data_IF_690191254334
#
_entry.id   IF_690191254334
#
_cell.length_a   1.000
_cell.length_b   1.000
_cell.length_c   1.000
_cell.angle_alpha   90.00
_cell.angle_beta   90.00
_cell.angle_gamma   90.00
#
_symmetry.space_group_name_H-M   'P 1'
#
loop_
_entity.id
_entity.type
_entity.pdbx_description
1 polymer ?
#
# COMPACT_ATOMS: atom_id res chain seq x y z
N UNK A 1 11.77 7.76 -22.55
CA UNK A 1 12.19 6.73 -22.02
C UNK A 1 11.45 5.88 -22.00
N UNK A 2 12.00 4.21 -22.18
CA UNK A 2 10.99 3.61 -22.02
C UNK A 2 10.02 3.22 -20.68
N UNK A 3 9.24 2.42 -21.04
CA UNK A 3 8.53 2.47 -19.80
C UNK A 3 9.05 1.59 -18.40
N UNK A 4 9.08 1.68 -17.56
CA UNK A 4 9.40 0.54 -16.40
C UNK A 4 8.72 -0.32 -16.24
N UNK A 5 9.36 -1.50 -16.52
CA UNK A 5 8.30 -2.74 -16.37
C UNK A 5 7.01 -2.75 -15.17
N UNK A 6 6.06 -2.74 -15.37
CA UNK A 6 5.28 -2.22 -14.01
C UNK A 6 5.96 -3.88 -12.76
N UNK A 7 5.41 -3.23 -11.39
CA UNK A 7 5.66 -4.16 -10.61
C UNK A 7 4.48 -5.12 -10.65
N UNK A 8 4.95 -6.45 -10.07
CA UNK A 8 3.99 -7.31 -9.83
C UNK A 8 3.08 -6.61 -8.94
N UNK A 9 1.39 -7.04 -9.73
CA UNK A 9 0.47 -6.98 -8.35
C UNK A 9 0.22 -8.50 -7.80
N UNK A 10 -0.41 -8.60 -6.53
CA UNK A 10 -0.55 -9.41 -5.49
C UNK A 10 -1.87 -8.89 -5.02
N UNK A 11 -2.92 -9.73 -5.32
CA UNK A 11 -4.29 -9.70 -4.88
C UNK A 11 -4.61 -10.67 -3.55
N UNK A 12 -5.04 -10.23 -2.54
CA UNK A 12 -5.22 -10.87 -1.44
C UNK A 12 -6.83 -11.19 -0.90
N UNK A 13 -7.42 -12.56 -0.71
CA UNK A 13 -8.56 -12.37 -0.45
C UNK A 13 -8.92 -12.06 0.79
N UNK A 14 -9.82 -11.74 1.23
CA UNK A 14 -10.72 -10.69 2.29
C UNK A 14 -9.85 -10.76 3.77
N UNK A 15 -9.87 -10.04 4.95
CA UNK A 15 -8.93 -9.84 5.95
C UNK A 15 -8.46 -8.87 5.90
N UNK A 16 -7.74 -8.30 6.96
CA UNK A 16 -6.48 -7.82 6.96
C UNK A 16 -5.47 -8.64 7.23
N UNK A 17 -4.67 -8.12 6.12
CA UNK A 17 -3.90 -9.46 5.24
C UNK A 17 -3.33 -10.21 6.59
N UNK A 18 -3.49 -11.77 6.89
CA UNK A 18 -3.57 -12.23 7.58
C UNK A 18 -1.48 -12.10 8.01
N UNK A 19 -1.06 -12.15 9.43
CA UNK A 19 -0.21 -12.41 9.30
C UNK A 19 0.94 -13.57 8.54
N UNK A 20 0.41 -14.74 8.14
CA UNK A 20 1.00 -15.81 7.37
C UNK A 20 0.84 -14.91 5.95
N UNK A 21 -0.05 -14.12 4.91
CA UNK A 21 -0.52 -13.68 3.92
C UNK A 21 0.72 -12.80 4.13
N UNK A 22 1.07 -11.86 4.38
CA UNK A 22 2.19 -10.77 4.78
C UNK A 22 3.53 -11.29 4.68
N UNK A 23 3.09 -12.18 5.52
CA UNK A 23 4.53 -12.93 5.35
C UNK A 23 5.40 -13.51 3.68
N UNK A 24 4.41 -13.95 3.46
CA UNK A 24 4.16 -14.42 2.00
C UNK A 24 4.62 -13.77 1.08
N UNK A 25 3.95 -12.35 1.05
CA UNK A 25 4.29 -11.28 0.26
C UNK A 25 5.67 -10.77 0.06
N UNK A 26 5.67 -10.89 1.68
CA UNK A 26 7.20 -9.73 2.20
C UNK A 26 9.07 -10.47 1.46
N UNK A 27 8.20 -12.07 1.87
CA UNK A 27 9.78 -13.62 1.61
C UNK A 27 10.03 -13.21 0.36
N UNK A 28 8.71 -12.83 -0.48
CA UNK A 28 8.79 -13.46 -1.95
C UNK A 28 9.58 -11.62 -2.74
N UNK A 29 8.96 -10.79 -2.19
CA UNK A 29 9.42 -8.93 -2.90
C UNK A 29 11.00 -9.22 -1.85
N UNK A 30 11.42 -9.65 -0.97
CA UNK A 30 12.61 -9.84 -0.18
C UNK A 30 13.46 -10.67 -0.93
N UNK A 31 13.30 -11.88 -1.57
CA UNK A 31 14.11 -12.58 -2.68
C UNK A 31 14.10 -11.91 -4.08
N UNK A 32 13.43 -11.17 -4.11
CA UNK A 32 13.83 -9.85 -5.72
C UNK A 32 14.71 -9.15 -5.11
N UNK A 33 14.58 -8.62 -4.12
CA UNK A 33 15.33 -7.24 -3.61
C UNK A 33 17.21 -7.40 -2.42
N UNK A 34 16.66 -9.04 -2.16
CA UNK A 34 18.23 -9.34 -1.84
C UNK A 34 18.03 -8.64 -0.23
N UNK A 35 16.88 -8.04 0.37
CA UNK A 35 16.60 -7.23 1.62
C UNK A 35 15.32 -7.39 1.74
N UNK A 36 15.00 -7.15 3.10
CA UNK A 36 13.81 -7.04 3.34
C UNK A 36 13.26 -5.91 2.97
N UNK A 37 12.06 -6.01 2.77
CA UNK A 37 11.46 -4.42 1.97
C UNK A 37 10.91 -3.82 3.24
N UNK A 38 10.35 -2.60 2.35
CA UNK A 38 9.89 -1.28 2.91
C UNK A 38 8.55 -1.47 2.58
N UNK A 39 7.49 -1.37 3.57
CA UNK A 39 6.20 -1.56 3.43
C UNK A 39 5.08 -0.10 3.60
N UNK A 40 4.41 0.18 2.26
CA UNK A 40 3.77 1.46 2.33
C UNK A 40 1.95 1.00 2.47
N UNK A 41 1.45 1.65 3.44
CA UNK A 41 0.11 1.45 3.48
C UNK A 41 -0.68 2.72 3.11
N UNK A 42 -1.16 2.57 2.31
CA UNK A 42 -2.03 3.66 1.41
C UNK A 42 -3.41 3.11 1.46
N UNK A 43 -4.07 4.14 2.77
CA UNK A 43 -5.60 4.04 3.23
C UNK A 43 -6.50 4.59 2.56
N UNK A 44 -7.75 4.43 1.74
CA UNK A 44 -8.49 5.14 0.98
C UNK A 44 -9.91 4.58 1.39
N UNK A 45 -9.97 3.80 2.50
CA UNK A 45 -11.49 2.96 2.39
C UNK A 45 -12.34 2.97 3.35
N UNK A 46 -12.20 3.88 4.18
CA UNK A 46 -12.85 3.77 6.10
C UNK A 46 -13.67 5.25 5.79
N UNK A 47 -14.90 5.31 6.55
CA UNK A 47 -15.65 6.50 6.80
C UNK A 47 -15.72 7.31 7.75
N UNK A 48 -15.58 8.47 6.65
CA UNK A 48 -15.98 10.11 8.27
C UNK A 48 -15.12 10.38 8.42
N UNK A 49 -14.15 9.48 9.39
CA UNK A 49 -13.17 10.46 10.13
C UNK A 49 -11.66 9.56 10.37
N UNK A 50 -11.12 10.50 10.56
CA UNK A 50 -9.07 10.43 9.76
C UNK A 50 -9.28 8.61 10.23
N UNK A 51 -8.96 7.99 9.29
CA UNK A 51 -9.08 6.62 10.03
C UNK A 51 -8.38 6.07 11.36
N UNK A 52 -9.26 5.63 11.11
CA UNK A 52 -8.73 4.79 12.75
C UNK A 52 -7.69 4.41 13.57
N UNK A 53 -6.97 5.64 13.91
CA UNK A 53 -5.19 5.38 14.24
C UNK A 53 -5.25 3.92 15.00
N UNK A 54 -5.97 3.81 15.99
CA UNK A 54 -5.65 2.39 16.16
C UNK A 54 -5.75 1.47 14.80
N UNK A 55 -6.52 1.44 14.05
CA UNK A 55 -6.31 0.36 12.76
C UNK A 55 -5.03 0.49 12.11
N UNK A 56 -4.82 1.46 11.38
CA UNK A 56 -3.65 2.15 10.74
C UNK A 56 -2.37 1.84 11.80
N UNK A 57 -2.40 1.82 13.12
CA UNK A 57 -1.08 0.85 13.71
C UNK A 57 -1.09 -0.03 13.53
N UNK A 58 -2.12 -0.99 14.18
CA UNK A 58 -2.63 -2.44 14.02
C UNK A 58 -1.73 -2.81 12.74
N UNK A 59 -2.40 -2.49 11.45
CA UNK A 59 -1.86 -2.70 10.47
C UNK A 59 -0.58 -2.61 10.03
N UNK A 60 0.01 -1.59 10.69
CA UNK A 60 1.47 -0.62 10.46
C UNK A 60 2.21 -2.40 11.61
N UNK A 61 1.86 -2.63 13.09
CA UNK A 61 2.42 -3.77 13.27
C UNK A 61 2.46 -4.91 12.81
N UNK A 62 1.36 -5.37 12.18
CA UNK A 62 1.24 -6.34 11.50
C UNK A 62 2.38 -6.74 10.49
N UNK A 63 2.36 -5.94 9.82
CA UNK A 63 3.49 -5.90 8.84
C UNK A 63 5.00 -5.96 8.96
N UNK A 64 4.99 -5.01 10.39
CA UNK A 64 6.84 -5.50 11.21
C UNK A 64 6.74 -6.56 11.47
N UNK A 65 5.59 -7.13 12.15
CA UNK A 65 5.89 -8.41 12.90
C UNK A 65 5.63 -9.39 11.82
N UNK A 66 5.43 -9.58 10.88
CA UNK A 66 5.81 -10.21 9.29
C UNK A 66 6.74 -10.42 8.82
N UNK A 67 7.73 -9.38 9.28
CA UNK A 67 9.26 -9.43 8.85
C UNK A 67 9.76 -8.08 7.92
N UNK A 68 8.98 -7.34 7.14
CA UNK A 68 9.18 -5.99 6.75
C UNK A 68 10.42 -5.17 7.61
N UNK A 69 11.29 -4.37 6.89
CA UNK A 69 12.10 -3.83 7.14
C UNK A 69 11.77 -2.74 7.77
N UNK A 70 10.62 -1.59 7.24
CA UNK A 70 9.90 -0.84 7.89
C UNK A 70 8.56 -0.60 7.18
N UNK A 71 7.37 -0.28 8.28
CA UNK A 71 5.67 0.09 8.03
C UNK A 71 5.33 1.35 7.77
N UNK A 72 5.15 2.17 6.88
CA UNK A 72 4.81 3.70 6.97
C UNK A 72 3.35 3.42 6.40
N UNK A 73 2.38 4.46 7.14
CA UNK A 73 1.45 4.75 6.40
C UNK A 73 1.36 6.08 5.47
N UNK A 74 1.01 5.83 4.68
CA UNK A 74 1.12 6.93 3.14
C UNK A 74 0.65 8.37 3.65
N UNK A 75 -0.41 8.14 4.34
CA UNK A 75 -1.17 9.36 4.68
C UNK A 75 -2.02 9.96 4.42
N UNK A 76 -2.72 9.19 2.89
CA UNK A 76 -4.21 9.30 2.17
C UNK A 76 -5.08 8.77 3.05
N UNK A 77 -5.68 9.87 3.11
CA UNK A 77 -6.72 9.40 4.03
C UNK A 77 -8.60 10.26 3.18
N UNK A 78 -7.98 11.17 2.02
CA UNK A 78 -9.00 11.65 0.93
C UNK A 78 -8.22 11.51 -0.13
N UNK A 79 -9.16 12.14 -1.55
CA UNK A 79 -8.28 12.59 -2.53
C UNK A 79 -7.31 13.26 -2.82
N UNK A 80 -7.61 14.28 -1.83
CA UNK A 80 -6.56 15.42 -2.28
C UNK A 80 -5.12 15.25 -1.45
N UNK A 81 -5.51 14.13 -0.38
CA UNK A 81 -3.89 13.73 0.09
C UNK A 81 -3.33 12.96 -0.66
N UNK A 82 -3.73 12.36 -1.92
CA UNK A 82 -2.60 11.01 -2.47
C UNK A 82 -2.17 12.52 -3.86
N UNK A 83 -2.39 13.86 -3.80
CA UNK A 83 -1.46 14.71 -4.49
C UNK A 83 -0.57 15.52 -3.69
N UNK A 84 -0.62 15.32 -2.17
CA UNK A 84 0.59 16.08 -1.61
C UNK A 84 2.02 15.20 -1.95
N UNK A 85 3.00 16.22 -2.21
CA UNK A 85 4.32 15.79 -2.17
C UNK A 85 5.27 14.97 -1.71
N UNK A 86 4.65 15.02 -0.19
CA UNK A 86 5.37 14.11 0.65
C UNK A 86 4.63 12.87 0.72
N UNK A 87 3.50 12.88 0.29
CA UNK A 87 2.48 11.15 -0.14
C UNK A 87 2.91 10.64 -1.02
N UNK A 88 3.29 10.82 -2.18
CA UNK A 88 3.98 10.70 -3.55
C UNK A 88 5.28 10.09 -3.13
N UNK A 89 6.21 10.86 -2.37
CA UNK A 89 7.67 10.75 -2.12
C UNK A 89 7.57 9.29 -1.39
N UNK A 90 6.33 9.44 -0.40
CA UNK A 90 6.53 7.79 0.28
C UNK A 90 6.37 6.72 -0.39
N UNK A 91 4.88 6.56 -1.04
CA UNK A 91 4.46 5.98 -1.92
C UNK A 91 5.74 5.55 -3.02
N UNK A 92 6.69 6.15 -3.72
CA UNK A 92 8.23 6.42 -4.31
C UNK A 92 8.51 5.24 -3.42
N UNK A 93 9.00 5.90 -2.45
CA UNK A 93 10.56 5.31 -1.95
C UNK A 93 9.58 3.36 -1.62
N UNK A 94 8.38 3.08 -1.22
CA UNK A 94 7.85 1.63 -1.04
C UNK A 94 8.43 0.94 -2.12
N UNK A 95 8.94 -0.21 -1.52
CA UNK A 95 9.32 -1.85 -1.69
C UNK A 95 7.80 -2.59 -2.17
N UNK A 96 6.61 -2.22 -1.31
CA UNK A 96 5.17 -2.74 -1.07
C UNK A 96 4.62 -1.91 -0.75
N UNK A 97 3.45 -1.02 -1.95
CA UNK A 97 2.37 -0.46 -0.89
C UNK A 97 1.01 -1.59 -1.41
N UNK A 98 0.62 -1.35 0.19
CA UNK A 98 -0.22 -2.07 0.65
C UNK A 98 -1.24 -1.46 0.79
N UNK A 99 -2.62 -1.62 0.07
CA UNK A 99 -3.55 -1.07 -0.21
C UNK A 99 -5.09 -1.86 0.72
N UNK A 100 -5.45 -1.88 1.82
CA UNK A 100 -6.73 -2.24 2.55
C UNK A 100 -7.90 -2.61 1.70
N UNK A 101 -8.70 -3.99 2.18
CA UNK A 101 -9.82 -3.61 1.59
C UNK A 101 -11.08 -2.57 2.29
N UNK A 102 -12.38 -2.23 1.89
CA UNK A 102 -12.62 -1.43 2.43
C UNK A 102 -13.79 -0.93 0.87
N UNK A 103 -14.66 0.12 0.89
CA UNK A 103 -15.53 0.59 0.61
C UNK A 103 -14.83 1.01 -1.01
N UNK A 104 -14.49 0.02 -1.91
CA UNK A 104 -13.77 0.02 -3.34
C UNK A 104 -14.27 1.33 -4.10
N UNK A 105 -15.51 2.00 -3.85
CA UNK A 105 -15.57 3.56 -4.54
C UNK A 105 -15.18 4.14 -4.38
N UNK A 106 -14.68 4.38 -2.79
CA UNK A 106 -13.86 5.15 -2.86
C UNK A 106 -12.04 4.97 -2.46
N UNK A 107 -11.58 4.18 -3.11
CA UNK A 107 -10.17 3.43 -3.29
C UNK A 107 -9.83 3.79 -4.44
N UNK A 108 -10.40 4.01 -5.62
CA UNK A 108 -10.46 4.20 -7.22
C UNK A 108 -10.04 5.55 -7.27
N UNK A 109 -10.85 6.68 -6.21
CA UNK A 109 -11.05 8.01 -6.22
C UNK A 109 -9.59 8.80 -5.71
N UNK A 110 -9.11 8.05 -4.32
CA UNK A 110 -7.60 7.96 -4.63
C UNK A 110 -6.44 8.10 -4.90
N UNK A 111 -6.47 6.16 -4.56
CA UNK A 111 -5.34 5.94 -5.40
C UNK A 111 -4.84 6.08 -6.77
N UNK A 112 -5.82 6.76 -7.62
CA UNK A 112 -5.36 7.11 -9.00
C UNK A 112 -4.76 8.38 -9.52
N UNK A 113 -4.75 8.91 -8.42
CA UNK A 113 -4.17 10.11 -8.38
C UNK A 113 -2.14 10.14 -7.88
N UNK A 114 -1.74 9.02 -7.73
CA UNK A 114 -0.25 9.39 -7.90
C UNK A 114 0.25 8.42 -8.77
N UNK A 115 0.77 9.31 -10.03
CA UNK A 115 0.75 8.67 -11.55
C UNK A 115 1.49 6.82 -11.47
N UNK A 116 2.33 6.71 -10.26
CA UNK A 116 2.61 5.35 -10.36
C UNK A 116 1.64 4.13 -10.14
N UNK A 117 0.63 4.40 -9.95
CA UNK A 117 -0.80 3.60 -9.65
C UNK A 117 -1.60 3.44 -11.00
N UNK A 118 -1.25 4.48 -11.78
CA UNK A 118 -2.16 4.37 -12.93
C UNK A 118 -1.87 2.80 -14.13
N UNK A 119 -0.76 2.30 -14.02
CA UNK A 119 -0.23 1.45 -14.58
C UNK A 119 -0.91 -0.05 -14.57
N UNK A 120 -1.67 0.10 -12.57
CA UNK A 120 -2.04 -0.88 -11.99
C UNK A 120 -3.68 -0.84 -12.33
N UNK A 121 -4.11 0.46 -12.70
CA UNK A 121 -5.51 0.67 -12.95
C UNK A 121 -6.20 1.10 -14.76
N UNK A 122 -5.30 1.46 -15.26
CA UNK A 122 -5.31 1.15 -16.29
C UNK A 122 -6.11 -0.23 -17.00
N UNK A 123 -6.90 -0.06 -17.89
CA UNK A 123 -7.59 -1.73 -18.23
C UNK A 123 -6.72 -2.28 -18.75
N UNK A 124 -6.30 -3.59 -18.56
CA UNK A 124 -6.18 -4.93 -19.17
C UNK A 124 -6.73 -5.11 -20.56
#
# INVERSE_FOLDING_TARGET
SEPTPAGPLVLMGGGPGTPTAQARVLAWTATRLGRPPRVVHAFVTMDGDRGDDAYIESVVASWLLAGAASADDAGVYDRADAFLPEVCERLEAADVVFVPGGFAERCSGGLGACGGLQPLLAPT
#
